data_IF_178209612378
#
_entry.id   IF_178209612378
#
_cell.length_a   1.000
_cell.length_b   1.000
_cell.length_c   1.000
_cell.angle_alpha   90.00
_cell.angle_beta   90.00
_cell.angle_gamma   90.00
#
_symmetry.space_group_name_H-M   'P 1'
#
loop_
_entity.id
_entity.type
_entity.pdbx_description
1 polymer ?
#
# COMPACT_ATOMS: atom_id res chain seq x y z
N UNK A 1 57.43 77.21 -36.73
CA UNK A 1 57.08 76.63 -35.55
C UNK A 1 56.09 75.48 -35.33
N UNK A 2 55.93 74.06 -35.35
CA UNK A 2 56.53 73.40 -34.29
C UNK A 2 57.40 72.13 -34.72
N UNK A 3 58.16 71.80 -34.58
CA UNK A 3 58.87 69.88 -34.64
C UNK A 3 57.91 69.11 -34.82
N UNK A 4 58.12 67.89 -35.61
CA UNK A 4 58.69 66.66 -36.04
C UNK A 4 58.53 65.46 -34.41
N UNK A 5 58.68 64.29 -34.73
CA UNK A 5 57.83 63.82 -35.27
C UNK A 5 57.26 62.34 -34.65
N UNK A 6 56.89 61.01 -35.94
CA UNK A 6 56.88 60.15 -35.30
C UNK A 6 55.86 58.84 -34.81
N UNK A 7 55.38 58.34 -35.62
CA UNK A 7 55.23 56.17 -35.37
C UNK A 7 53.59 56.33 -35.30
N UNK A 8 53.34 55.37 -36.03
CA UNK A 8 52.22 53.86 -36.00
C UNK A 8 52.68 53.51 -34.99
N UNK A 9 51.60 52.05 -34.69
CA UNK A 9 50.45 51.49 -35.70
C UNK A 9 49.40 50.59 -34.48
N UNK A 10 48.86 49.84 -35.40
CA UNK A 10 48.06 48.42 -34.90
C UNK A 10 46.41 49.11 -34.34
N UNK A 11 45.24 48.62 -35.36
CA UNK A 11 44.98 47.05 -35.22
C UNK A 11 44.25 46.54 -34.07
N UNK A 12 43.09 46.38 -33.65
CA UNK A 12 42.19 46.15 -34.38
C UNK A 12 40.52 45.76 -33.40
N UNK A 13 39.43 45.95 -34.21
CA UNK A 13 37.93 45.40 -33.53
C UNK A 13 37.28 45.48 -34.64
N UNK A 14 36.25 44.63 -35.31
CA UNK A 14 34.97 44.50 -35.94
C UNK A 14 34.47 43.04 -35.76
N UNK A 15 33.23 43.34 -35.19
CA UNK A 15 32.40 42.46 -34.72
C UNK A 15 31.30 42.94 -35.27
N UNK A 16 30.69 42.14 -36.36
CA UNK A 16 29.36 42.60 -37.22
C UNK A 16 29.16 40.85 -37.56
N UNK A 17 28.09 40.08 -37.19
CA UNK A 17 26.60 40.31 -36.97
C UNK A 17 25.90 40.13 -38.72
N UNK A 18 24.91 39.77 -38.78
CA UNK A 18 23.95 39.55 -39.98
C UNK A 18 23.72 37.54 -40.04
N UNK A 19 22.62 36.82 -40.04
CA UNK A 19 21.56 37.00 -39.82
C UNK A 19 21.41 36.39 -41.55
N UNK A 20 20.48 35.14 -41.70
CA UNK A 20 19.39 34.92 -41.48
C UNK A 20 19.10 33.11 -42.11
N UNK A 21 18.15 32.64 -41.11
CA UNK A 21 17.30 32.00 -41.82
C UNK A 21 17.68 30.57 -42.89
N UNK A 22 16.78 28.98 -42.59
CA UNK A 22 16.23 28.68 -41.81
C UNK A 22 15.98 27.47 -42.28
N UNK A 23 15.63 26.38 -41.15
CA UNK A 23 14.80 24.72 -41.31
C UNK A 23 15.90 23.78 -42.08
N UNK A 24 15.73 22.72 -41.74
CA UNK A 24 15.06 21.96 -40.37
C UNK A 24 15.48 20.42 -39.65
N UNK A 25 15.46 20.53 -38.81
CA UNK A 25 15.28 19.40 -37.55
C UNK A 25 15.43 18.06 -38.18
N UNK A 26 16.24 17.06 -37.78
CA UNK A 26 16.06 16.05 -37.55
C UNK A 26 16.96 15.56 -36.04
N UNK A 27 16.19 16.19 -34.90
CA UNK A 27 16.70 16.01 -33.47
C UNK A 27 15.86 14.52 -33.47
N UNK A 28 16.73 13.50 -33.81
CA UNK A 28 16.21 11.91 -33.10
C UNK A 28 15.85 12.09 -31.90
N UNK A 29 14.46 12.27 -31.32
CA UNK A 29 13.59 12.35 -29.79
C UNK A 29 13.60 11.15 -29.86
N UNK A 30 14.71 10.96 -28.40
CA UNK A 30 14.92 9.37 -27.79
C UNK A 30 13.89 9.75 -26.92
N UNK A 31 13.00 8.84 -27.92
CA UNK A 31 11.93 8.35 -27.05
C UNK A 31 12.27 7.42 -25.91
N UNK A 32 12.06 7.20 -25.22
CA UNK A 32 12.07 6.50 -23.80
C UNK A 32 10.86 5.64 -24.01
N UNK A 33 11.33 4.36 -24.76
CA UNK A 33 10.13 3.61 -24.81
C UNK A 33 9.81 2.89 -23.35
N UNK A 34 8.56 3.83 -22.56
CA UNK A 34 8.33 2.69 -21.31
C UNK A 34 7.97 1.25 -22.11
N UNK A 35 9.11 0.49 -21.57
CA UNK A 35 8.74 -1.24 -21.78
C UNK A 35 8.37 -1.36 -20.63
N UNK A 36 6.63 -1.44 -20.86
CA UNK A 36 6.06 -1.82 -19.58
C UNK A 36 6.49 -3.50 -19.70
N UNK A 37 7.56 -3.41 -18.79
CA UNK A 37 8.40 -5.13 -18.21
C UNK A 37 6.56 -5.60 -17.47
N UNK A 38 6.29 -6.30 -18.34
CA UNK A 38 5.26 -7.21 -17.83
C UNK A 38 5.56 -7.70 -16.41
N UNK A 39 5.94 -7.47 -15.16
CA UNK A 39 6.03 -8.58 -14.37
C UNK A 39 5.78 -9.61 -14.30
N UNK A 40 6.11 -10.60 -14.94
CA UNK A 40 5.80 -11.84 -14.31
C UNK A 40 5.77 -12.36 -12.89
N UNK A 41 4.44 -12.75 -12.80
CA UNK A 41 4.49 -13.36 -12.01
C UNK A 41 4.87 -14.56 -11.82
N UNK A 42 6.52 -14.60 -10.78
CA UNK A 42 6.98 -16.25 -10.31
C UNK A 42 6.23 -16.68 -9.42
N UNK A 43 5.31 -17.09 -9.97
CA UNK A 43 4.19 -18.13 -9.58
C UNK A 43 5.10 -19.23 -9.40
N UNK A 44 5.12 -19.83 -7.46
CA UNK A 44 5.86 -21.07 -7.36
C UNK A 44 4.48 -22.30 -8.34
N UNK A 45 5.16 -22.91 -9.44
CA UNK A 45 4.32 -24.10 -9.97
C UNK A 45 3.88 -24.40 -9.20
N UNK A 46 2.84 -25.28 -9.18
CA UNK A 46 2.43 -26.29 -8.32
C UNK A 46 3.23 -27.47 -8.40
N UNK A 47 3.77 -28.48 -7.55
CA UNK A 47 4.52 -29.50 -7.97
C UNK A 47 3.77 -30.35 -8.67
N UNK A 48 3.93 -30.99 -9.61
CA UNK A 48 2.95 -32.12 -9.98
C UNK A 48 2.61 -33.99 -9.48
N UNK A 49 3.01 -33.69 -8.20
CA UNK A 49 2.70 -34.42 -6.97
C UNK A 49 1.92 -33.90 -6.08
N UNK A 50 0.76 -35.01 -5.50
CA UNK A 50 -0.38 -34.77 -4.80
C UNK A 50 0.31 -34.19 -3.71
N UNK A 51 0.16 -32.54 -3.58
CA UNK A 51 0.87 -31.08 -2.63
C UNK A 51 0.34 -31.52 -1.67
N UNK A 52 -0.39 -32.53 -1.01
CA UNK A 52 -0.80 -32.07 0.26
C UNK A 52 -0.45 -33.46 1.16
N UNK A 53 0.82 -34.15 0.91
CA UNK A 53 1.35 -35.32 1.63
C UNK A 53 2.42 -34.77 2.53
N UNK A 54 2.91 -33.58 2.61
CA UNK A 54 3.71 -33.12 3.41
C UNK A 54 3.41 -31.75 3.83
N UNK A 55 2.22 -31.65 4.70
CA UNK A 55 1.83 -30.97 5.07
C UNK A 55 2.28 -30.10 6.57
N UNK A 56 3.19 -29.40 6.98
CA UNK A 56 3.86 -28.96 8.28
C UNK A 56 2.72 -27.60 9.25
N UNK A 57 2.03 -28.14 9.92
CA UNK A 57 1.66 -27.65 10.87
C UNK A 57 -0.31 -27.59 10.84
N UNK A 58 -0.77 -26.75 11.89
CA UNK A 58 -1.90 -26.72 11.80
C UNK A 58 -2.53 -24.98 11.14
N UNK A 59 -3.74 -25.01 10.39
CA UNK A 59 -4.04 -23.52 10.11
C UNK A 59 -4.50 -22.97 11.37
N UNK A 60 -4.54 -23.06 12.12
CA UNK A 60 -4.68 -22.61 13.39
C UNK A 60 -3.53 -21.36 13.97
N UNK A 61 -2.81 -21.94 13.66
CA UNK A 61 -1.55 -21.26 13.97
C UNK A 61 -1.67 -20.05 13.32
N UNK A 62 -1.45 -19.16 11.87
CA UNK A 62 -1.97 -18.55 11.06
C UNK A 62 -2.93 -17.57 11.59
N UNK A 63 -4.07 -18.17 12.28
CA UNK A 63 -5.21 -17.08 13.05
C UNK A 63 -4.41 -16.20 13.46
N UNK A 64 -4.93 -15.10 13.12
CA UNK A 64 -4.89 -13.50 13.85
C UNK A 64 -6.07 -13.16 14.03
N UNK A 65 -6.63 -12.82 15.39
CA UNK A 65 -7.51 -12.13 16.14
C UNK A 65 -7.55 -10.65 16.00
N UNK A 66 -6.65 -9.72 15.52
CA UNK A 66 -6.39 -8.87 15.60
C UNK A 66 -7.14 -8.31 13.92
N UNK A 67 -6.23 -9.37 12.88
CA UNK A 67 -7.02 -9.40 11.36
C UNK A 67 -8.44 -9.55 11.37
N UNK A 68 -8.92 -10.59 11.99
CA UNK A 68 -10.53 -10.96 12.20
C UNK A 68 -11.26 -9.60 12.36
N UNK A 69 -10.14 -9.26 13.76
CA UNK A 69 -11.27 -8.01 14.48
C UNK A 69 -11.55 -7.17 13.13
N UNK A 70 -10.51 -6.70 12.56
CA UNK A 70 -11.13 -5.55 11.68
C UNK A 70 -11.77 -6.00 10.54
N UNK A 71 -11.57 -7.44 9.95
CA UNK A 71 -12.60 -7.45 9.06
C UNK A 71 -14.07 -7.38 9.48
N UNK A 72 -14.18 -7.79 10.92
CA UNK A 72 -15.57 -7.63 11.66
C UNK A 72 -15.85 -6.24 11.86
N UNK A 73 -15.07 -5.18 12.31
CA UNK A 73 -15.29 -3.82 12.42
C UNK A 73 -15.74 -3.26 10.61
N UNK A 74 -15.23 -3.61 9.91
CA UNK A 74 -15.57 -3.97 7.96
C UNK A 74 -17.18 -3.79 8.64
N UNK A 75 -17.12 -5.66 8.39
CA UNK A 75 -18.70 -5.40 8.62
C UNK A 75 -19.55 -4.89 9.19
N UNK A 76 -19.48 -4.69 10.31
CA UNK A 76 -20.43 -3.56 11.58
C UNK A 76 -20.27 -2.60 10.71
N UNK A 77 -19.62 -2.05 10.47
CA UNK A 77 -19.86 -0.51 9.38
C UNK A 77 -20.53 -0.43 8.70
N UNK A 78 -20.42 -1.62 7.26
CA UNK A 78 -21.30 -1.97 6.10
C UNK A 78 -22.82 -1.84 6.78
N UNK A 79 -23.10 -2.77 7.46
CA UNK A 79 -24.20 -3.11 8.24
C UNK A 79 -24.78 -1.66 9.02
N UNK A 80 -24.20 -0.91 9.96
CA UNK A 80 -24.84 0.04 10.01
C UNK A 80 -25.45 1.61 8.98
N UNK A 81 -23.99 1.07 7.80
CA UNK A 81 -24.49 2.30 6.53
C UNK A 81 -26.04 1.97 6.22
N UNK A 82 -26.13 0.47 5.94
CA UNK A 82 -27.48 -0.22 5.46
C UNK A 82 -28.57 0.29 6.06
N UNK A 83 -28.23 0.06 7.61
CA UNK A 83 -29.68 0.68 8.78
C UNK A 83 -29.85 2.01 8.05
N UNK A 84 -28.74 2.71 8.51
CA UNK A 84 -28.73 4.04 8.75
C UNK A 84 -29.62 4.50 6.72
N UNK A 85 -29.42 3.96 5.94
CA UNK A 85 -29.53 4.30 4.68
C UNK A 85 -31.40 3.55 4.78
N UNK A 86 -31.46 2.22 4.97
CA UNK A 86 -33.44 1.74 5.50
C UNK A 86 -34.03 2.89 6.87
N UNK A 87 -33.13 3.17 7.28
CA UNK A 87 -34.07 4.21 8.50
C UNK A 87 -34.69 5.24 8.09
N UNK A 88 -33.76 6.17 6.88
CA UNK A 88 -33.90 7.41 6.25
C UNK A 88 -34.66 7.02 5.24
N UNK A 89 -35.01 6.26 4.76
CA UNK A 89 -35.66 5.82 3.19
C UNK A 89 -37.52 5.55 4.23
N UNK A 90 -37.50 4.93 5.44
CA UNK A 90 -38.60 4.85 6.10
C UNK A 90 -38.98 6.51 7.13
N UNK A 91 -38.32 7.25 6.94
CA UNK A 91 -38.23 8.04 7.54
C UNK A 91 -38.16 8.00 9.26
N UNK A 92 -37.86 7.30 10.07
CA UNK A 92 -37.72 6.53 11.38
C UNK A 92 -36.20 7.49 11.67
N UNK A 93 -36.41 8.45 12.12
CA UNK A 93 -35.19 9.45 12.06
C UNK A 93 -34.07 9.03 13.33
N UNK A 94 -35.23 8.96 14.77
CA UNK A 94 -34.41 7.87 16.09
C UNK A 94 -33.66 7.25 15.71
N UNK A 95 -33.94 6.04 15.04
CA UNK A 95 -33.34 4.81 14.39
C UNK A 95 -32.03 5.39 13.60
N UNK A 96 -32.75 6.05 12.96
CA UNK A 96 -31.22 6.75 12.16
C UNK A 96 -29.84 7.30 12.67
N UNK A 97 -30.12 8.03 13.71
CA UNK A 97 -29.23 8.62 14.84
C UNK A 97 -28.57 7.57 15.30
N UNK A 98 -29.18 6.96 16.23
CA UNK A 98 -28.94 5.27 17.04
C UNK A 98 -27.74 4.63 16.34
N UNK A 99 -27.85 4.63 15.20
CA UNK A 99 -27.29 3.66 13.92
C UNK A 99 -25.94 4.63 13.76
N UNK A 100 -26.17 5.99 13.33
CA UNK A 100 -25.31 7.01 13.37
C UNK A 100 -24.05 6.77 14.40
N UNK A 101 -25.17 7.02 15.77
CA UNK A 101 -23.88 6.71 16.71
C UNK A 101 -23.13 5.44 17.17
N UNK A 102 -23.92 4.79 17.02
CA UNK A 102 -23.44 3.15 16.64
C UNK A 102 -22.14 3.20 15.65
N UNK A 103 -22.39 3.66 14.34
CA UNK A 103 -21.30 4.10 13.60
C UNK A 103 -20.17 4.65 14.09
N UNK A 104 -20.09 5.64 14.77
CA UNK A 104 -19.17 6.68 15.34
C UNK A 104 -18.40 6.03 16.34
N UNK A 105 -18.78 4.99 16.95
CA UNK A 105 -18.76 4.12 18.21
C UNK A 105 -17.37 3.26 17.19
N UNK A 106 -17.88 2.24 16.11
CA UNK A 106 -17.21 1.55 15.15
C UNK A 106 -15.97 1.95 14.96
N UNK A 107 -15.94 3.71 13.97
CA UNK A 107 -14.86 4.26 13.46
C UNK A 107 -14.06 4.42 14.94
N UNK A 108 -14.57 4.90 16.00
CA UNK A 108 -13.95 4.82 17.24
C UNK A 108 -13.08 3.90 17.11
N UNK A 109 -13.19 2.26 17.40
CA UNK A 109 -12.92 1.42 17.69
C UNK A 109 -12.04 1.14 16.82
N UNK A 110 -12.13 1.52 15.35
CA UNK A 110 -11.56 1.35 14.21
C UNK A 110 -9.97 1.91 14.48
N UNK A 111 -9.88 3.43 14.93
CA UNK A 111 -8.78 4.17 14.56
C UNK A 111 -8.18 3.64 16.20
N UNK A 112 -8.67 2.90 17.36
CA UNK A 112 -7.87 2.36 18.08
C UNK A 112 -7.21 1.16 17.69
N UNK A 113 -7.54 0.20 16.81
CA UNK A 113 -6.32 -0.67 16.28
C UNK A 113 -5.75 -0.05 15.46
N UNK A 114 -5.93 1.03 14.41
CA UNK A 114 -5.13 1.60 13.91
C UNK A 114 -3.62 1.60 14.11
N UNK A 115 -3.96 2.26 15.66
CA UNK A 115 -2.91 3.20 16.29
C UNK A 115 -2.23 1.79 17.23
N UNK A 116 -2.80 0.71 17.77
CA UNK A 116 -1.91 -0.25 17.91
C UNK A 116 -1.17 -0.64 16.64
N UNK A 117 -1.82 -0.97 15.57
CA UNK A 117 -0.78 -1.71 14.19
C UNK A 117 0.10 -0.24 14.59
N UNK A 118 0.25 0.85 14.37
CA UNK A 118 1.36 2.02 14.15
C UNK A 118 2.33 1.70 15.04
N UNK A 119 1.84 1.43 16.63
CA UNK A 119 2.73 1.17 17.67
C UNK A 119 3.76 -0.32 17.62
N UNK A 120 3.23 -1.22 16.88
CA UNK A 120 3.39 -2.24 16.84
C UNK A 120 4.12 -2.52 15.39
N UNK A 121 3.88 -1.05 14.67
CA UNK A 121 5.02 -1.16 13.52
C UNK A 121 6.17 -1.01 14.05
N UNK A 122 7.16 -2.09 13.03
CA UNK A 122 8.94 -2.32 13.37
C UNK A 122 9.27 -0.60 12.81
N UNK A 123 9.65 0.42 13.52
CA UNK A 123 9.85 1.67 13.17
C UNK A 123 8.93 2.63 14.33
N UNK A 124 8.05 2.18 15.65
CA UNK A 124 7.85 3.05 16.70
C UNK A 124 8.53 3.03 17.73
N UNK A 125 9.14 1.93 17.61
CA UNK A 125 10.37 1.59 18.54
C UNK A 125 12.50 1.03 18.42
N UNK A 126 12.77 1.42 16.75
CA UNK A 126 13.33 1.26 16.62
C UNK A 126 14.73 2.16 17.73
N UNK A 127 15.76 2.58 18.47
CA UNK A 127 16.40 3.40 18.86
C UNK A 127 17.44 3.87 17.85
N UNK A 128 16.70 5.23 16.94
CA UNK A 128 17.57 5.86 16.66
C UNK A 128 16.24 6.63 15.03
N UNK A 129 15.05 6.28 15.62
CA UNK A 129 14.26 6.29 14.07
C UNK A 129 13.24 7.53 14.69
N UNK A 130 13.10 8.99 13.90
CA UNK A 130 12.63 10.01 14.16
C UNK A 130 11.08 9.69 13.84
N UNK A 131 9.92 9.70 14.82
CA UNK A 131 8.87 9.44 14.71
C UNK A 131 7.87 10.22 13.66
N UNK A 132 7.23 9.59 12.56
CA UNK A 132 7.42 10.51 11.35
C UNK A 132 6.18 11.75 11.15
N UNK A 133 5.18 11.93 12.50
CA UNK A 133 3.50 12.54 12.27
C UNK A 133 4.48 13.83 13.45
N UNK A 134 4.73 13.22 14.79
CA UNK A 134 5.09 14.51 15.62
C UNK A 134 6.28 15.55 15.56
N UNK A 135 7.52 14.87 14.66
CA UNK A 135 8.69 15.22 14.09
C UNK A 135 8.88 16.37 13.06
N UNK A 136 7.41 15.52 12.09
CA UNK A 136 7.45 16.56 10.68
C UNK A 136 6.77 17.98 11.34
N UNK A 137 5.93 17.96 11.86
CA UNK A 137 4.94 19.37 12.87
C UNK A 137 5.97 20.26 13.67
N UNK A 138 7.08 19.14 14.41
CA UNK A 138 7.87 20.22 15.13
C UNK A 138 9.09 20.78 14.20
N UNK A 139 9.18 20.10 13.32
CA UNK A 139 10.57 20.56 12.33
C UNK A 139 9.88 22.39 11.41
N UNK A 140 8.56 21.90 11.12
CA UNK A 140 8.14 22.84 10.46
C UNK A 140 7.96 23.85 11.39
N UNK A 141 7.59 23.89 12.72
CA UNK A 141 7.51 24.66 13.65
C UNK A 141 8.75 25.37 14.02
N UNK A 142 10.02 24.98 14.11
CA UNK A 142 11.21 25.20 14.17
C UNK A 142 11.36 26.14 12.98
N UNK A 143 11.58 25.72 12.11
CA UNK A 143 11.61 26.35 10.61
C UNK A 143 10.91 28.04 10.38
N UNK A 144 9.97 28.10 10.77
CA UNK A 144 9.10 28.83 11.05
C UNK A 144 9.50 29.76 12.41
N UNK A 145 9.79 29.61 13.29
CA UNK A 145 10.72 30.43 14.32
C UNK A 145 12.10 30.68 14.22
N UNK A 146 13.01 30.11 13.64
CA UNK A 146 13.83 30.73 12.81
C UNK A 146 14.39 31.24 11.76
N UNK A 147 12.89 31.49 10.89
CA UNK A 147 12.77 32.39 9.82
C UNK A 147 12.49 33.50 10.16
N UNK A 148 11.36 33.65 11.31
CA UNK A 148 11.08 34.79 12.68
C UNK A 148 12.38 35.64 12.96
N UNK A 149 13.20 34.92 13.31
CA UNK A 149 14.66 35.22 14.20
C UNK A 149 15.11 35.91 13.27
N UNK A 150 15.43 35.29 11.87
CA UNK A 150 16.24 35.98 10.57
C UNK A 150 16.03 36.91 10.44
N UNK A 151 14.72 37.58 10.42
CA UNK A 151 13.78 38.28 9.72
C UNK A 151 14.12 39.63 11.43
N UNK A 152 14.13 39.62 12.27
CA UNK A 152 14.46 40.30 13.47
C UNK A 152 15.90 40.62 13.66
N UNK A 153 16.56 39.25 13.13
CA UNK A 153 18.28 39.87 13.07
C UNK A 153 18.70 40.97 11.99
N UNK A 154 17.99 40.38 10.49
CA UNK A 154 18.01 41.49 9.48
C UNK A 154 17.35 43.08 9.80
N UNK A 155 16.42 42.77 10.34
CA UNK A 155 16.59 44.33 10.84
C UNK A 155 17.13 44.99 11.64
N UNK A 156 17.77 44.31 12.80
CA UNK A 156 18.38 44.97 13.60
C UNK A 156 19.94 44.79 12.82
N UNK A 157 20.22 44.78 11.80
CA UNK A 157 21.49 45.19 10.85
C UNK A 157 22.17 43.87 11.57
N UNK A 158 22.38 42.79 12.28
CA UNK A 158 23.35 41.79 12.64
C UNK A 158 22.95 40.79 11.84
N UNK A 159 24.26 40.76 10.38
CA UNK A 159 24.14 40.15 9.64
C UNK A 159 24.95 39.02 9.63
N UNK A 160 25.61 38.72 10.65
CA UNK A 160 26.51 37.32 10.94
C UNK A 160 25.38 36.50 11.57
N UNK A 161 24.55 36.90 12.65
CA UNK A 161 23.14 35.91 13.99
C UNK A 161 22.29 35.65 12.30
N UNK A 162 22.19 36.31 11.48
CA UNK A 162 21.41 36.21 10.27
C UNK A 162 22.01 34.94 9.46
N UNK A 163 23.35 34.77 8.84
CA UNK A 163 24.00 33.95 8.33
C UNK A 163 24.27 32.83 8.84
N UNK A 164 24.23 32.29 10.29
CA UNK A 164 23.89 31.72 10.99
C UNK A 164 22.97 30.68 11.06
N UNK A 165 21.58 31.73 11.17
CA UNK A 165 20.19 31.29 11.33
C UNK A 165 19.71 30.44 9.96
N UNK A 166 20.58 31.42 8.83
CA UNK A 166 20.42 30.70 7.39
C UNK A 166 20.85 29.28 7.22
N UNK A 167 22.33 29.25 7.50
CA UNK A 167 22.76 27.64 7.50
C UNK A 167 22.19 26.93 8.47
N UNK A 168 21.48 27.08 9.48
CA UNK A 168 20.55 26.07 10.61
C UNK A 168 19.24 26.05 9.56
N UNK A 169 18.55 26.53 8.83
CA UNK A 169 17.22 26.66 8.14
C UNK A 169 17.84 25.27 6.68
N UNK A 170 19.07 25.94 6.35
CA UNK A 170 19.50 24.72 5.28
C UNK A 170 19.66 23.51 5.74
N UNK A 171 20.19 23.28 6.82
CA UNK A 171 20.79 21.46 7.35
C UNK A 171 19.21 21.63 7.84
N UNK A 172 18.07 22.19 8.32
CA UNK A 172 16.77 21.52 8.78
C UNK A 172 16.11 21.11 7.29
N UNK A 173 16.20 21.59 6.65
CA UNK A 173 15.61 20.92 4.90
C UNK A 173 16.05 20.32 4.25
N UNK A 174 17.81 20.39 4.68
CA UNK A 174 18.43 18.99 4.00
C UNK A 174 18.09 17.67 4.65
N UNK A 175 17.89 17.80 6.06
CA UNK A 175 17.39 16.68 6.65
C UNK A 175 16.50 16.26 7.03
N UNK A 176 15.50 17.09 6.51
CA UNK A 176 13.77 16.84 6.16
C UNK A 176 14.08 16.27 4.84
N UNK A 177 14.43 16.71 3.75
CA UNK A 177 14.36 16.32 2.71
C UNK A 177 14.91 14.75 2.71
N UNK A 178 16.29 14.45 3.58
CA UNK A 178 16.62 13.38 3.80
C UNK A 178 15.62 12.14 3.93
N UNK A 179 15.10 12.94 5.16
CA UNK A 179 14.26 11.91 6.30
C UNK A 179 12.58 11.37 5.07
N UNK A 180 12.33 12.62 4.65
CA UNK A 180 11.21 12.52 3.39
C UNK A 180 11.38 11.32 2.33
N UNK A 181 12.86 11.74 1.64
CA UNK A 181 13.85 10.55 1.05
C UNK A 181 13.48 9.06 1.21
N UNK A 182 13.97 9.30 2.14
CA UNK A 182 14.38 8.12 3.06
C UNK A 182 12.54 7.07 3.71
N UNK A 183 11.61 7.97 3.82
CA UNK A 183 10.87 7.34 3.94
C UNK A 183 9.72 7.24 2.79
N UNK A 184 10.02 8.18 1.67
CA UNK A 184 9.64 7.68 0.10
C UNK A 184 10.36 6.02 0.06
N UNK A 185 11.61 5.93 -0.37
CA UNK A 185 12.27 5.02 -0.42
C UNK A 185 11.59 3.68 0.42
N UNK A 186 11.97 3.39 1.86
CA UNK A 186 11.15 2.67 2.74
C UNK A 186 9.39 2.16 1.65
N UNK A 187 8.79 3.39 1.68
CA UNK A 187 7.43 2.76 1.26
C UNK A 187 7.63 2.65 -0.45
N UNK A 188 8.41 2.75 -0.98
CA UNK A 188 8.98 2.23 -2.08
C UNK A 188 9.55 0.78 -2.49
N UNK A 189 10.17 0.45 -1.30
CA UNK A 189 10.80 -1.17 -1.14
C UNK A 189 9.51 -1.63 -0.82
N UNK A 190 8.73 -1.37 0.15
CA UNK A 190 7.83 -2.25 0.23
C UNK A 190 6.82 -2.29 -0.94
N UNK A 191 7.23 -3.48 -1.32
CA UNK A 191 6.87 -3.86 -3.09
C UNK A 191 5.67 -3.76 -3.18
N UNK A 192 4.85 -3.21 -4.41
CA UNK A 192 3.39 -3.20 -4.75
C UNK A 192 3.01 -4.76 -4.78
N UNK A 193 1.72 -4.83 -3.97
CA UNK A 193 1.41 -6.10 -3.57
C UNK A 193 1.49 -7.10 -5.08
N UNK A 194 2.43 -8.14 -4.49
CA UNK A 194 2.11 -9.54 -5.42
C UNK A 194 0.78 -9.84 -5.83
N UNK A 195 0.24 -9.92 -5.11
CA UNK A 195 -1.26 -10.58 -5.11
C UNK A 195 -2.51 -9.25 -4.78
N UNK A 196 -3.18 -9.88 -5.29
CA UNK A 196 -4.59 -8.72 -5.74
C UNK A 196 -5.67 -9.42 -4.41
N UNK A 197 -6.47 -8.33 -4.55
CA UNK A 197 -7.53 -8.52 -3.41
C UNK A 197 -8.66 -9.62 -4.28
N UNK A 198 -9.12 -10.57 -3.61
CA UNK A 198 -10.15 -11.29 -4.07
C UNK A 198 -10.07 -12.19 -4.90
N UNK A 199 -8.01 -12.78 -4.85
CA UNK A 199 -7.75 -13.54 -5.38
C UNK A 199 -7.82 -14.51 -5.13
N UNK A 200 -7.62 -15.89 -5.44
CA UNK A 200 -7.90 -17.15 -4.97
C UNK A 200 -6.21 -17.61 -4.72
N UNK A 201 -5.73 -18.17 -3.15
CA UNK A 201 -4.81 -18.10 -3.33
C UNK A 201 -5.06 -19.51 -2.07
N UNK A 202 -3.49 -20.35 -1.99
CA UNK A 202 -3.50 -21.41 -0.80
C UNK A 202 -1.98 -21.28 -0.58
N UNK A 203 -2.16 -22.24 0.60
CA UNK A 203 -0.78 -21.68 1.58
C UNK A 203 0.23 -22.66 1.35
N UNK A 204 1.48 -22.32 0.91
CA UNK A 204 2.58 -22.75 0.33
C UNK A 204 3.03 -24.06 1.43
N UNK A 205 3.01 -23.77 2.43
CA UNK A 205 3.50 -24.69 3.75
C UNK A 205 2.12 -26.00 4.27
N UNK A 206 1.31 -25.73 4.49
CA UNK A 206 -0.17 -25.61 5.20
C UNK A 206 -1.38 -26.29 4.08
N UNK A 207 -1.31 -26.06 2.96
CA UNK A 207 -2.07 -26.54 1.83
C UNK A 207 -3.47 -25.72 2.31
N UNK A 208 -3.58 -25.35 2.83
CA UNK A 208 -5.39 -24.75 2.92
C UNK A 208 -5.60 -23.41 1.57
N UNK A 209 -6.58 -23.48 1.42
CA UNK A 209 -7.21 -22.75 0.58
C UNK A 209 -7.64 -21.60 1.02
N UNK A 210 -7.70 -20.21 0.25
CA UNK A 210 -8.13 -18.67 0.75
C UNK A 210 -8.49 -17.86 -0.15
N UNK A 211 -8.84 -16.36 -0.11
CA UNK A 211 -9.28 -15.66 -0.35
C UNK A 211 -8.57 -13.94 0.19
N UNK A 212 -7.79 -13.48 -0.73
CA UNK A 212 -7.18 -12.33 -0.05
C UNK A 212 -8.07 -11.32 0.36
N UNK A 213 -8.38 -11.09 1.64
CA UNK A 213 -9.65 -10.13 1.82
C UNK A 213 -8.34 -8.41 1.91
N UNK A 214 -7.37 -8.75 2.05
CA UNK A 214 -6.76 -7.66 2.43
C UNK A 214 -5.18 -7.88 2.49
N UNK A 215 -3.91 -6.74 2.93
CA UNK A 215 -2.71 -6.42 3.17
C UNK A 215 -2.61 -5.72 4.20
N UNK A 216 -1.39 -5.79 4.96
CA UNK A 216 -0.64 -5.08 5.56
C UNK A 216 0.89 -4.78 4.99
N UNK A 217 1.38 -3.93 5.41
CA UNK A 217 3.46 -3.09 4.83
C UNK A 217 4.19 -3.99 5.78
N UNK A 218 3.54 -4.28 6.64
CA UNK A 218 4.66 -5.00 8.02
C UNK A 218 3.57 -5.82 8.83
N UNK A 219 4.18 -6.76 9.28
CA UNK A 219 3.72 -7.25 10.57
C UNK A 219 3.45 -6.68 11.24
N UNK A 220 1.80 -6.44 11.93
CA UNK A 220 1.34 -6.02 13.14
C UNK A 220 0.90 -6.50 14.10
N UNK A 221 1.28 -7.84 14.15
CA UNK A 221 0.92 -9.14 15.18
C UNK A 221 1.83 -9.09 16.57
N UNK A 222 1.37 -9.22 16.94
CA UNK A 222 2.26 -10.00 18.89
C UNK A 222 3.29 -10.46 18.27
N UNK A 223 4.56 -10.71 18.70
CA UNK A 223 5.89 -11.53 18.83
C UNK A 223 5.28 -13.00 18.74
N UNK A 224 4.34 -13.37 19.61
CA UNK A 224 3.78 -14.62 20.50
C UNK A 224 3.54 -15.40 18.80
N UNK A 225 2.11 -14.63 18.41
CA UNK A 225 1.93 -15.19 16.77
C UNK A 225 3.08 -15.28 15.86
N UNK A 226 3.98 -14.46 15.50
CA UNK A 226 5.10 -14.08 14.96
C UNK A 226 6.11 -15.77 15.39
N UNK A 227 5.66 -16.14 16.29
CA UNK A 227 7.05 -17.14 16.41
C UNK A 227 5.89 -18.28 16.33
N UNK A 228 4.71 -19.06 16.18
CA UNK A 228 3.59 -19.28 16.15
C UNK A 228 3.30 -19.96 14.69
N UNK A 229 3.41 -18.54 14.06
CA UNK A 229 3.33 -18.32 12.76
C UNK A 229 4.67 -18.97 11.91
N UNK A 230 6.20 -19.22 12.49
CA UNK A 230 7.41 -19.76 12.23
C UNK A 230 7.84 -18.33 11.49
N UNK A 231 7.03 -17.09 11.20
CA UNK A 231 7.55 -15.94 10.85
C UNK A 231 8.88 -15.49 11.08
N UNK A 232 9.72 -15.92 12.06
CA UNK A 232 10.98 -15.53 12.39
C UNK A 232 11.85 -16.37 11.56
N UNK A 233 11.37 -18.13 11.00
CA UNK A 233 12.21 -18.21 10.33
C UNK A 233 12.09 -18.47 8.51
N UNK A 234 11.83 -17.09 8.60
CA UNK A 234 11.57 -16.98 7.02
C UNK A 234 12.71 -15.75 6.58
N UNK A 235 13.13 -15.67 5.02
CA UNK A 235 14.17 -14.91 4.94
C UNK A 235 13.99 -13.16 4.84
N UNK A 236 12.50 -12.88 4.41
CA UNK A 236 12.24 -11.44 4.41
C UNK A 236 11.46 -11.25 6.14
N UNK A 237 11.33 -11.91 7.10
CA UNK A 237 11.00 -11.99 8.36
C UNK A 237 9.70 -11.49 8.84
N UNK A 238 10.35 -9.44 9.15
CA UNK A 238 8.84 -9.01 9.60
C UNK A 238 8.56 -7.66 8.80
N UNK A 239 9.82 -7.70 8.03
CA UNK A 239 9.78 -6.59 6.83
C UNK A 239 8.86 -6.52 5.49
N UNK A 240 8.16 -7.75 5.46
CA UNK A 240 7.69 -7.93 3.68
C UNK A 240 6.51 -8.11 3.98
N UNK A 241 5.12 -7.96 3.30
CA UNK A 241 3.57 -7.87 2.98
C UNK A 241 3.07 -8.72 3.75
N UNK A 242 2.08 -8.41 4.69
CA UNK A 242 1.29 -9.75 5.62
C UNK A 242 0.08 -9.18 4.40
N UNK A 243 -0.63 -10.44 4.30
CA UNK A 243 -2.36 -10.95 3.76
C UNK A 243 -2.93 -11.23 4.59
N UNK A 244 -4.15 -10.31 4.95
CA UNK A 244 -5.57 -11.01 5.50
C UNK A 244 -6.33 -12.23 4.24
N UNK A 245 -6.26 -13.04 4.65
CA UNK A 245 -6.65 -14.53 4.26
C UNK A 245 -8.03 -15.23 4.26
N UNK A 246 -8.86 -14.94 4.39
CA UNK A 246 -9.90 -16.00 4.11
C UNK A 246 -9.68 -17.26 4.06
N UNK A 247 -9.97 -18.13 4.81
CA UNK A 247 -9.93 -19.57 4.60
C UNK A 247 -11.17 -20.30 4.54
N UNK A 248 -10.76 -20.60 3.35
CA UNK A 248 -12.14 -22.41 3.09
C UNK A 248 -12.86 -22.69 4.47
N UNK A 249 -13.98 -23.00 4.49
CA UNK A 249 -14.95 -23.58 5.64
C UNK A 249 -14.12 -25.22 5.56
N UNK A 250 -14.23 -25.77 4.56
CA UNK A 250 -13.42 -26.96 4.56
C UNK A 250 -12.14 -27.57 4.93
N UNK A 251 -11.67 -26.15 4.69
CA UNK A 251 -9.86 -26.53 4.99
C UNK A 251 -9.77 -26.40 6.76
N UNK A 252 -11.01 -25.27 7.18
CA UNK A 252 -10.92 -25.14 8.32
C UNK A 252 -11.76 -26.21 9.11
N UNK A 253 -12.52 -27.12 8.34
CA UNK A 253 -13.22 -28.56 9.16
C UNK A 253 -12.46 -29.26 10.19
N UNK A 254 -13.37 -29.72 11.38
CA UNK A 254 -12.46 -30.50 12.48
C UNK A 254 -12.03 -29.59 13.75
N UNK A 255 -10.80 -29.17 13.44
CA UNK A 255 -10.14 -28.64 14.40
C UNK A 255 -10.85 -27.02 14.79
N UNK A 256 -11.06 -25.92 14.13
CA UNK A 256 -11.93 -24.98 14.03
C UNK A 256 -13.07 -24.68 14.87
N UNK A 257 -13.62 -25.41 14.50
CA UNK A 257 -15.36 -25.79 14.97
C UNK A 257 -15.39 -26.36 16.54
N UNK A 258 -13.96 -27.08 16.74
CA UNK A 258 -13.69 -27.40 18.48
C UNK A 258 -13.60 -25.94 19.10
N UNK A 259 -13.08 -24.92 18.71
CA UNK A 259 -12.69 -23.49 19.82
C UNK A 259 -13.46 -22.79 19.67
N UNK A 260 -14.64 -21.80 20.27
CA UNK A 260 -15.48 -21.09 19.30
C UNK A 260 -14.59 -19.85 19.56
N UNK A 261 -13.29 -19.49 19.73
CA UNK A 261 -12.12 -18.48 19.42
C UNK A 261 -11.62 -18.58 18.02
N UNK A 262 -11.74 -19.66 17.54
CA UNK A 262 -10.59 -20.21 16.57
C UNK A 262 -11.27 -18.81 15.38
N UNK A 263 -10.57 -18.12 14.92
CA UNK A 263 -10.89 -16.43 13.98
C UNK A 263 -10.69 -17.30 12.25
N UNK A 264 -11.88 -17.34 11.55
CA UNK A 264 -11.53 -17.82 10.05
C UNK A 264 -10.52 -17.21 9.43
N UNK A 265 -9.91 -16.22 10.10
CA UNK A 265 -9.10 -15.12 8.97
C UNK A 265 -7.59 -15.52 9.07
N UNK A 266 -6.63 -16.00 8.52
CA UNK A 266 -5.29 -15.85 8.35
C UNK A 266 -4.54 -14.77 8.57
N UNK A 267 -3.17 -14.75 9.06
CA UNK A 267 -2.64 -13.65 8.49
C UNK A 267 -1.43 -14.05 8.32
N UNK A 268 -0.78 -14.18 6.81
CA UNK A 268 -0.21 -14.21 5.90
C UNK A 268 1.13 -13.61 5.55
N UNK A 269 2.47 -14.41 5.66
CA UNK A 269 3.34 -13.42 5.08
C UNK A 269 3.62 -13.84 3.69
N UNK A 270 4.01 -12.80 2.39
CA UNK A 270 3.78 -12.71 1.11
C UNK A 270 4.61 -13.73 0.55
N UNK A 271 6.01 -14.85 1.37
CA UNK A 271 6.15 -15.82 0.99
C UNK A 271 6.27 -17.34 1.03
N UNK A 272 4.79 -17.40 2.03
CA UNK A 272 3.97 -18.82 2.34
C UNK A 272 2.57 -18.26 1.52
N UNK A 273 2.58 -17.57 0.81
CA UNK A 273 1.37 -17.30 -0.43
C UNK A 273 1.49 -18.07 -1.82
N UNK A 274 1.07 -18.77 -1.94
CA UNK A 274 0.87 -19.42 -3.58
C UNK A 274 -0.25 -19.28 -4.10
N UNK A 275 0.04 -18.66 -5.67
CA UNK A 275 -1.50 -18.64 -6.58
C UNK A 275 -1.01 -19.59 -7.56
N UNK A 276 -2.40 -20.00 -8.16
CA UNK A 276 -2.38 -21.39 -9.19
C UNK A 276 -1.75 -20.35 -10.21
N UNK A 277 -1.32 -20.64 -11.63
CA UNK A 277 -0.34 -19.93 -12.37
C UNK A 277 -1.49 -19.43 -13.54
N UNK A 278 -1.43 -18.40 -14.20
CA UNK A 278 -2.23 -17.72 -14.81
C UNK A 278 -2.27 -18.49 -16.61
N UNK A 279 -1.59 -19.60 -16.62
CA UNK A 279 -1.08 -20.09 -17.90
C UNK A 279 -2.23 -21.49 -18.08
N UNK A 280 -2.44 -21.96 -16.75
CA UNK A 280 -3.62 -23.26 -17.10
C UNK A 280 -4.77 -22.66 -17.74
N UNK A 281 -4.93 -23.33 -18.92
CA UNK A 281 -6.27 -22.87 -19.88
C UNK A 281 -7.14 -23.09 -18.78
N UNK A 282 -7.45 -24.20 -17.81
CA UNK A 282 -8.70 -24.00 -17.19
C UNK A 282 -8.59 -23.47 -15.55
N UNK A 283 -7.46 -22.80 -15.40
CA UNK A 283 -7.53 -21.81 -13.98
C UNK A 283 -8.03 -22.41 -12.89
N UNK A 284 -8.35 -21.78 -11.50
CA UNK A 284 -8.55 -22.64 -10.62
C UNK A 284 -9.50 -23.81 -10.40
N UNK A 285 -10.00 -23.93 -11.64
CA UNK A 285 -11.22 -24.64 -11.99
C UNK A 285 -10.39 -26.01 -12.53
N UNK A 286 -9.40 -25.99 -13.19
CA UNK A 286 -8.51 -27.36 -13.52
C UNK A 286 -8.05 -28.40 -12.10
N UNK A 287 -7.30 -27.09 -11.04
CA UNK A 287 -6.58 -27.44 -10.09
C UNK A 287 -7.50 -28.27 -8.71
N UNK A 288 -8.34 -27.06 -8.51
CA UNK A 288 -9.60 -28.12 -7.37
C UNK A 288 -10.82 -28.25 -7.75
N UNK A 289 -10.75 -27.87 -8.99
CA UNK A 289 -12.82 -28.46 -9.71
C UNK A 289 -13.79 -27.28 -9.29
N UNK A 290 -14.55 -27.37 -9.93
CA UNK A 290 -15.44 -26.41 -9.37
C UNK A 290 -16.03 -26.35 -7.71
N UNK A 291 -15.10 -26.44 -7.46
CA UNK A 291 -15.43 -26.08 -5.93
C UNK A 291 -15.40 -24.45 -5.98
N UNK A 292 -16.67 -24.77 -5.34
CA UNK A 292 -16.74 -23.14 -4.90
C UNK A 292 -16.44 -22.21 -3.50
N UNK A 293 -15.47 -21.29 -3.52
CA UNK A 293 -15.13 -21.13 -1.87
C UNK A 293 -15.92 -20.76 -0.52
N UNK A 294 -15.78 -21.32 0.46
CA UNK A 294 -17.66 -21.42 0.84
C UNK A 294 -16.53 -20.51 2.28
N UNK A 295 -17.54 -19.76 2.77
CA UNK A 295 -16.90 -18.68 3.85
C UNK A 295 -18.12 -17.67 4.72
N UNK A 296 -18.43 -17.46 5.45
CA UNK A 296 -19.28 -16.54 5.86
C UNK A 296 -19.45 -15.40 5.93
N UNK A 297 -18.22 -14.93 5.06
CA UNK A 297 -18.41 -12.95 4.96
C UNK A 297 -18.19 -13.12 3.50
N UNK A 298 -18.26 -14.43 2.68
CA UNK A 298 -17.85 -13.97 1.31
C UNK A 298 -18.72 -13.61 0.60
N UNK A 299 -20.08 -13.53 1.31
CA UNK A 299 -21.30 -12.68 0.03
C UNK A 299 -21.33 -11.33 0.78
N UNK A 300 -20.74 -11.14 2.02
CA UNK A 300 -20.77 -10.11 2.75
C UNK A 300 -19.36 -8.67 1.69
N UNK A 301 -18.36 -9.74 1.83
CA UNK A 301 -17.07 -9.10 1.43
C UNK A 301 -17.26 -8.93 -0.34
N UNK A 302 -17.32 -9.75 -1.10
CA UNK A 302 -17.45 -10.39 -2.69
C UNK A 302 -18.90 -10.24 -3.18
N UNK A 303 -19.15 -9.46 -4.24
CA UNK A 303 -20.07 -9.02 -5.08
C UNK A 303 -20.50 -10.39 -6.13
N UNK A 304 -19.34 -11.04 -6.81
CA UNK A 304 -19.54 -11.94 -7.21
C UNK A 304 -18.23 -12.41 -8.00
N UNK A 305 -17.82 -13.41 -8.65
CA UNK A 305 -16.50 -14.19 -9.83
C UNK A 305 -16.30 -13.66 -10.30
N UNK A 306 -15.22 -13.16 -11.12
CA UNK A 306 -14.46 -12.99 -12.28
C UNK A 306 -14.63 -14.54 -12.92
N UNK A 307 -14.42 -14.20 -14.61
CA UNK A 307 -14.28 -14.87 -15.37
C UNK A 307 -13.00 -16.20 -15.28
N UNK A 308 -12.24 -15.95 -14.49
CA UNK A 308 -10.59 -16.61 -13.66
C UNK A 308 -11.32 -17.25 -12.80
N UNK A 309 -12.23 -16.93 -12.22
CA UNK A 309 -12.55 -17.78 -10.79
C UNK A 309 -12.40 -17.13 -9.80
N UNK A 310 -11.78 -15.88 -9.48
CA UNK A 310 -11.30 -15.00 -8.40
C UNK A 310 -12.83 -14.02 -8.12
N UNK A 311 -12.59 -13.52 -7.04
CA UNK A 311 -13.74 -12.83 -6.25
C UNK A 311 -13.41 -11.51 -6.37
N UNK A 312 -14.72 -11.09 -6.85
CA UNK A 312 -14.64 -8.94 -7.42
C UNK A 312 -15.19 -8.60 -5.85
N UNK A 313 -14.46 -7.50 -5.13
CA UNK A 313 -14.20 -6.68 -3.92
C UNK A 313 -15.28 -6.11 -3.66
N UNK A 314 -15.78 -5.85 -2.82
CA UNK A 314 -16.78 -5.36 -2.41
C UNK A 314 -16.51 -3.56 -2.95
N UNK A 315 -17.34 -2.44 -2.68
CA UNK A 315 -17.06 -1.42 -3.05
C UNK A 315 -15.77 -0.66 -1.62
N UNK A 316 -16.58 -1.32 -0.20
CA UNK A 316 -15.93 -1.00 0.85
C UNK A 316 -14.69 -1.28 0.93
N UNK A 317 -14.39 -2.72 0.35
CA UNK A 317 -13.16 -3.35 0.76
C UNK A 317 -11.90 -2.74 -0.29
N UNK A 318 -12.86 -2.04 -1.47
CA UNK A 318 -11.94 -1.40 -2.49
C UNK A 318 -11.23 0.20 -1.71
N UNK A 319 -12.25 0.82 -1.29
CA UNK A 319 -11.74 1.98 -0.78
C UNK A 319 -11.32 2.15 0.34
N UNK A 320 -11.18 0.99 1.01
CA UNK A 320 -10.18 0.33 1.92
C UNK A 320 -8.79 0.68 1.75
N UNK A 321 -8.39 -0.05 0.87
CA UNK A 321 -6.91 -0.20 -0.24
C UNK A 321 -6.99 0.38 -0.93
N UNK A 322 -7.80 1.41 -1.47
CA UNK A 322 -7.53 2.25 -2.28
C UNK A 322 -7.37 2.04 -3.83
N UNK A 323 -8.11 0.17 -3.92
CA UNK A 323 -7.49 -0.21 -5.24
C UNK A 323 -8.91 0.11 -6.42
N UNK A 324 -8.70 0.24 -7.67
CA UNK A 324 -9.55 0.08 -8.74
C UNK A 324 -10.17 -0.83 -8.69
N UNK A 325 -11.73 -0.86 -9.23
CA UNK A 325 -12.35 -1.80 -9.34
C UNK A 325 -11.91 -2.75 -10.88
N UNK A 326 -10.72 -3.73 -10.59
CA UNK A 326 -10.51 -5.00 -11.83
C UNK A 326 -11.90 -5.92 -12.03
N UNK A 327 -12.68 -6.02 -12.88
CA UNK A 327 -13.38 -6.93 -13.54
C UNK A 327 -12.40 -7.44 -15.39
N UNK A 328 -12.34 -8.56 -14.99
CA UNK A 328 -11.87 -9.67 -16.50
C UNK A 328 -12.66 -9.74 -17.15
N UNK A 329 -13.26 -8.87 -18.29
CA UNK A 329 -14.67 -8.73 -19.21
C UNK A 329 -13.83 -10.44 -19.85
N UNK A 330 -14.81 -10.23 -20.37
CA UNK A 330 -14.78 -11.38 -21.72
C UNK A 330 -13.96 -10.70 -23.13
N UNK A 331 -13.18 -11.60 -23.75
CA UNK A 331 -12.63 -11.32 -24.95
C UNK A 331 -13.58 -10.76 -26.15
N UNK A 332 -13.88 -9.44 -25.80
CA UNK A 332 -15.04 -8.82 -26.77
C UNK A 332 -15.89 -7.64 -26.86
N UNK A 333 -16.03 -7.79 -25.12
CA UNK A 333 -17.07 -6.74 -24.39
C UNK A 333 -16.17 -5.56 -24.59
N UNK A 334 -16.05 -4.68 -25.47
CA UNK A 334 -15.69 -3.45 -25.64
C UNK A 334 -16.18 -2.21 -24.31
N UNK A 335 -15.15 -1.61 -23.71
CA UNK A 335 -16.30 -0.57 -22.48
C UNK A 335 -17.49 0.70 -23.71
N UNK A 336 -18.33 0.08 -23.25
CA UNK A 336 -19.34 1.13 -23.91
C UNK A 336 -20.01 2.40 -22.68
N UNK A 337 -19.44 1.81 -21.52
CA UNK A 337 -19.19 3.19 -20.11
C UNK A 337 -18.13 3.98 -19.55
N UNK A 338 -17.83 4.88 -20.56
CA UNK A 338 -17.11 5.91 -19.76
C UNK A 338 -17.59 7.12 -20.51
N UNK A 339 -18.88 7.76 -19.85
CA UNK A 339 -19.65 8.84 -20.51
C UNK A 339 -20.95 9.05 -20.15
N UNK A 340 -21.31 9.46 -18.85
CA UNK A 340 -22.33 10.16 -18.69
C UNK A 340 -22.16 10.74 -17.01
#
# INVERSE_FOLDING_TARGET
MHLAPAQVPRVGRAARAGKDVTRGRCLARRTQALRRGRARTEAKAIPAEEPWADLKGSPSEDFSKMANEEILLLLYGMDMDVDIQRALNLEVYDAAKQSRKAREEVDAAWEQIKLQKEKRAPGAGAPGVPEPAADTFDLSLRTMKLRSEMEKAVAAEDYQLAAEIRDQIRQLEISSLQQSLLASDRDIRLAEPKFRLGQRVWHATKGYRGVIAGWDLHCCETEEWARKAGVSDLDDGVAQLFYNVLVDLRDFGLTGMRDPQSSPVAYIPEELIASVPDEDEYGWKGAFGDDEFQHPYRYLLFIGKDNRGDLVPSKALRERFKVQRWDVHPPGAKDKDQGA
#
